data_IF_036929002578
#
_entry.id   IF_036929002578
#
_cell.length_a   1.000
_cell.length_b   1.000
_cell.length_c   1.000
_cell.angle_alpha   90.00
_cell.angle_beta   90.00
_cell.angle_gamma   90.00
#
_symmetry.space_group_name_H-M   'P 1'
#
loop_
_entity.id
_entity.type
_entity.pdbx_description
1 polymer ?
#
# COMPACT_ATOMS: atom_id res chain seq x y z
N UNK A 1 -46.05 55.94 11.08
CA UNK A 1 -45.34 55.89 9.84
C UNK A 1 -45.86 54.89 9.02
N UNK A 2 -46.09 54.47 7.92
CA UNK A 2 -46.48 53.29 7.01
C UNK A 2 -47.85 52.27 7.38
N UNK A 3 -48.58 52.51 6.49
CA UNK A 3 -49.95 51.41 6.02
C UNK A 3 -48.98 50.90 5.27
N UNK A 4 -49.34 49.42 4.17
CA UNK A 4 -50.58 48.81 4.53
C UNK A 4 -50.32 47.07 4.70
N UNK A 5 -51.14 46.37 4.84
CA UNK A 5 -52.35 45.69 4.41
C UNK A 5 -52.40 44.63 3.37
N UNK A 6 -51.98 43.72 3.58
CA UNK A 6 -53.42 42.17 2.51
C UNK A 6 -53.55 40.93 3.27
N UNK A 7 -54.55 40.72 2.70
CA UNK A 7 -55.21 39.05 3.62
C UNK A 7 -55.35 38.50 2.24
N UNK A 8 -55.25 37.20 2.23
CA UNK A 8 -54.81 36.23 1.34
C UNK A 8 -54.78 34.65 1.68
N UNK A 9 -56.29 34.58 1.90
CA UNK A 9 -56.56 33.23 3.17
C UNK A 9 -56.65 31.73 1.62
N UNK A 10 -55.90 30.51 1.40
CA UNK A 10 -55.87 29.77 0.49
C UNK A 10 -55.78 28.51 0.91
N UNK A 11 -56.70 27.57 0.80
CA UNK A 11 -57.33 26.44 0.82
C UNK A 11 -58.10 25.89 0.25
N UNK A 12 -58.26 24.17 0.19
CA UNK A 12 -57.72 22.57 0.55
C UNK A 12 -56.98 21.75 -0.71
N UNK A 13 -56.41 21.25 -0.22
CA UNK A 13 -56.59 19.55 -1.14
C UNK A 13 -55.38 18.94 -0.38
N UNK A 14 -56.26 17.64 0.45
CA UNK A 14 -55.56 16.48 0.85
C UNK A 14 -56.08 15.55 0.02
N UNK A 15 -55.01 15.00 -0.78
CA UNK A 15 -55.19 13.34 -1.38
C UNK A 15 -54.81 11.99 -0.71
N UNK A 16 -55.08 11.45 -0.40
CA UNK A 16 -55.15 10.14 0.57
C UNK A 16 -55.38 8.79 -0.28
N UNK A 17 -54.91 8.20 -0.66
CA UNK A 17 -55.56 6.72 -1.61
C UNK A 17 -54.48 5.57 -1.41
N UNK A 18 -54.85 5.23 -0.66
CA UNK A 18 -54.05 3.69 -0.48
C UNK A 18 -54.54 2.60 -1.12
N UNK A 19 -53.28 1.76 -1.55
CA UNK A 19 -53.27 0.54 -2.27
C UNK A 19 -51.93 0.41 -2.12
N UNK A 20 -52.01 -1.34 -1.16
CA UNK A 20 -50.94 -2.01 -1.04
C UNK A 20 -50.68 -3.21 -2.27
N UNK A 21 -49.54 -3.40 -2.87
CA UNK A 21 -49.30 -4.67 -3.78
C UNK A 21 -47.81 -5.21 -3.57
N UNK A 22 -48.20 -5.77 -2.81
CA UNK A 22 -46.94 -6.86 -1.96
C UNK A 22 -46.23 -6.83 -3.46
N UNK A 23 -44.93 -7.57 -3.77
CA UNK A 23 -44.09 -8.47 -4.75
C UNK A 23 -42.89 -8.84 -3.79
N UNK A 24 -42.64 -9.97 -3.39
CA UNK A 24 -41.39 -10.78 -2.78
C UNK A 24 -40.79 -10.57 -3.80
N UNK A 25 -38.92 -11.03 -3.19
CA UNK A 25 -38.18 -11.64 -4.16
C UNK A 25 -37.45 -10.57 -4.53
N UNK A 26 -36.33 -9.88 -4.15
CA UNK A 26 -34.70 -9.80 -4.56
C UNK A 26 -34.04 -9.58 -3.55
N UNK A 27 -33.46 -10.44 -2.58
CA UNK A 27 -32.22 -9.90 -1.78
C UNK A 27 -31.19 -9.70 -2.56
N UNK A 28 -31.11 -8.57 -3.68
CA UNK A 28 -29.58 -8.72 -4.39
C UNK A 28 -28.77 -7.71 -3.37
N UNK A 29 -28.72 -8.84 -2.42
CA UNK A 29 -26.95 -8.51 -1.77
C UNK A 29 -26.53 -7.73 -2.73
N UNK A 30 -25.86 -6.55 -2.51
CA UNK A 30 -24.74 -5.79 -3.47
C UNK A 30 -23.45 -6.82 -2.95
N UNK A 31 -23.69 -7.09 -4.06
CA UNK A 31 -22.19 -8.34 -4.17
C UNK A 31 -21.10 -7.09 -4.53
N UNK A 32 -20.15 -6.72 -3.66
CA UNK A 32 -19.45 -5.77 -3.48
C UNK A 32 -18.39 -6.23 -4.64
N UNK A 33 -18.50 -4.97 -5.38
CA UNK A 33 -17.69 -5.20 -6.60
C UNK A 33 -16.23 -5.26 -6.29
N UNK A 34 -15.36 -5.87 -6.02
CA UNK A 34 -13.91 -6.07 -5.79
C UNK A 34 -13.67 -4.96 -6.48
N UNK A 35 -13.45 -3.28 -6.31
CA UNK A 35 -13.46 -2.48 -6.65
C UNK A 35 -12.42 -2.55 -7.81
N UNK A 36 -13.19 -2.00 -9.64
CA UNK A 36 -12.25 -2.08 -10.21
C UNK A 36 -11.67 -0.62 -10.24
N UNK A 37 -10.55 -0.78 -9.64
CA UNK A 37 -9.84 0.26 -9.51
C UNK A 37 -8.72 0.17 -10.51
N UNK A 38 -8.91 1.22 -11.52
CA UNK A 38 -8.10 1.16 -12.59
C UNK A 38 -7.13 1.13 -12.09
N UNK A 39 -6.14 -0.11 -12.75
CA UNK A 39 -4.35 -0.26 -12.26
C UNK A 39 -4.20 0.97 -11.96
N UNK A 40 -3.36 1.20 -10.22
CA UNK A 40 -2.87 2.45 -9.93
C UNK A 40 -1.49 2.90 -10.82
N UNK A 41 -1.80 3.39 -11.63
CA UNK A 41 -0.87 3.55 -11.98
C UNK A 41 0.77 4.09 -11.72
N UNK A 42 1.74 3.15 -11.17
CA UNK A 42 2.66 3.59 -10.40
C UNK A 42 3.45 4.65 -11.34
N UNK A 43 4.01 5.32 -10.38
CA UNK A 43 5.21 6.10 -11.15
C UNK A 43 6.33 4.97 -11.89
N UNK A 44 6.73 5.03 -13.16
CA UNK A 44 7.38 3.95 -13.60
C UNK A 44 8.84 3.91 -12.94
N UNK A 45 9.32 4.52 -12.40
CA UNK A 45 10.37 4.79 -11.96
C UNK A 45 10.42 4.35 -10.64
N UNK A 46 9.55 3.35 -10.03
CA UNK A 46 8.86 3.30 -8.37
C UNK A 46 8.75 1.20 -8.52
N UNK A 47 8.28 0.98 -10.03
CA UNK A 47 8.28 -0.57 -10.82
C UNK A 47 9.94 -0.97 -10.44
N UNK A 48 9.90 -2.32 -10.30
CA UNK A 48 11.61 -3.07 -10.34
C UNK A 48 11.95 -3.39 -8.73
N UNK A 49 13.11 -4.12 -8.83
CA UNK A 49 13.35 -4.70 -7.47
C UNK A 49 14.66 -3.53 -6.65
N UNK A 50 13.74 -3.51 -5.94
CA UNK A 50 14.99 -2.88 -4.51
C UNK A 50 15.71 -3.32 -3.38
N UNK A 51 16.72 -3.51 -3.13
CA UNK A 51 17.89 -4.12 -2.34
C UNK A 51 18.14 -3.48 -1.09
N UNK A 52 18.55 -3.37 -0.29
CA UNK A 52 18.73 -2.64 0.93
C UNK A 52 18.88 -3.99 2.33
N UNK A 53 19.02 -2.88 3.61
CA UNK A 53 18.93 -3.44 4.73
C UNK A 53 18.31 -2.55 5.54
N UNK A 54 18.00 -3.47 6.84
CA UNK A 54 17.05 -3.18 7.92
C UNK A 54 18.55 -3.46 9.67
N UNK A 55 18.39 -2.31 10.38
CA UNK A 55 19.27 -2.24 11.15
C UNK A 55 17.99 -1.41 12.63
N UNK A 56 18.14 -1.68 13.46
CA UNK A 56 17.97 -1.33 15.04
C UNK A 56 17.27 -0.03 15.33
N UNK A 57 16.69 0.27 15.53
CA UNK A 57 17.00 1.99 15.98
C UNK A 57 16.90 2.09 17.81
N UNK A 58 18.29 2.40 18.23
CA UNK A 58 18.87 2.31 19.45
C UNK A 58 19.56 0.89 20.13
N UNK A 59 20.11 0.38 21.30
CA UNK A 59 20.72 -0.13 21.52
C UNK A 59 20.42 -1.26 22.35
N UNK A 60 19.56 -2.05 22.53
CA UNK A 60 18.66 -2.74 23.06
C UNK A 60 19.03 -4.15 22.90
N UNK A 61 18.98 -5.11 23.86
CA UNK A 61 19.40 -6.88 24.42
C UNK A 61 18.32 -7.31 22.95
N UNK A 62 19.13 -8.03 22.03
CA UNK A 62 18.63 -8.52 20.61
C UNK A 62 18.79 -7.55 19.65
N UNK A 63 19.50 -6.32 20.03
CA UNK A 63 19.41 -5.31 18.30
C UNK A 63 19.80 -6.28 17.38
N UNK A 64 21.32 -6.85 17.46
CA UNK A 64 21.63 -7.49 16.51
C UNK A 64 20.91 -8.14 15.51
N UNK A 65 19.76 -9.15 16.02
CA UNK A 65 18.94 -9.94 15.10
C UNK A 65 18.06 -9.55 14.51
N UNK A 66 18.09 -8.17 14.48
CA UNK A 66 17.44 -6.75 14.09
C UNK A 66 17.53 -6.72 12.95
N UNK A 67 19.31 -7.15 12.59
CA UNK A 67 19.80 -6.21 11.20
C UNK A 67 19.77 -7.56 10.59
N UNK A 68 18.98 -7.05 9.20
CA UNK A 68 19.18 -7.99 8.08
C UNK A 68 19.10 -7.13 6.85
N UNK A 69 18.67 -8.29 5.93
CA UNK A 69 18.96 -7.52 4.03
C UNK A 69 16.99 -7.49 4.06
N UNK A 70 17.00 -6.44 3.15
CA UNK A 70 15.58 -6.59 3.06
C UNK A 70 15.34 -6.26 1.09
N UNK A 71 14.70 -6.91 0.65
CA UNK A 71 14.68 -6.86 -0.48
C UNK A 71 12.63 -6.61 -1.54
N UNK A 72 12.57 -6.00 -2.16
CA UNK A 72 10.98 -5.72 -2.05
C UNK A 72 11.31 -5.56 -3.88
N UNK A 73 9.82 -6.25 -4.36
CA UNK A 73 9.90 -6.14 -5.91
C UNK A 73 8.88 -5.66 -6.10
N UNK A 74 8.42 -4.31 -6.71
CA UNK A 74 7.13 -3.60 -6.97
C UNK A 74 6.78 -4.09 -8.54
N UNK A 75 5.52 -4.64 -8.61
CA UNK A 75 5.03 -4.65 -10.45
C UNK A 75 4.38 -3.24 -10.78
N UNK A 76 4.23 -3.21 -12.00
CA UNK A 76 3.48 -2.16 -12.40
C UNK A 76 1.68 -2.35 -12.51
N UNK A 77 1.23 -3.44 -11.95
CA UNK A 77 -0.02 -4.27 -11.73
C UNK A 77 -0.35 -2.96 -9.77
N UNK A 78 0.54 -2.57 -9.36
CA UNK A 78 0.27 -2.13 -7.75
C UNK A 78 0.56 -2.89 -6.83
N UNK A 79 1.03 -4.39 -6.67
CA UNK A 79 0.69 -5.62 -6.21
C UNK A 79 3.10 -5.28 -5.86
N UNK A 80 2.95 -6.42 -4.50
CA UNK A 80 4.55 -6.20 -4.34
C UNK A 80 4.81 -7.52 -3.81
N UNK A 81 6.44 -7.89 -3.88
CA UNK A 81 6.75 -9.00 -2.95
C UNK A 81 7.46 -8.27 -1.89
N UNK A 82 7.61 -9.03 -1.10
CA UNK A 82 9.45 -8.45 -0.32
C UNK A 82 9.60 -9.63 0.64
N UNK A 83 10.91 -9.57 0.71
CA UNK A 83 11.73 -10.77 1.61
C UNK A 83 12.87 -10.03 2.44
N UNK A 84 12.10 -10.37 3.84
CA UNK A 84 13.10 -9.66 4.79
C UNK A 84 14.31 -10.81 5.43
N UNK A 85 15.57 -11.18 5.39
CA UNK A 85 16.52 -11.81 6.06
C UNK A 85 17.49 -11.52 6.88
N UNK A 86 16.97 -12.00 8.23
CA UNK A 86 17.75 -11.75 9.54
C UNK A 86 18.66 -12.51 10.09
N UNK A 87 19.09 -12.52 10.91
CA UNK A 87 20.15 -13.72 11.63
C UNK A 87 19.05 -14.72 12.46
N UNK A 88 18.70 -16.19 11.40
CA UNK A 88 18.00 -17.36 11.83
C UNK A 88 16.57 -17.28 11.64
N UNK A 89 16.09 -16.29 11.14
CA UNK A 89 14.90 -16.07 10.26
C UNK A 89 14.86 -15.40 9.13
N UNK A 90 13.73 -15.63 8.18
CA UNK A 90 13.50 -15.10 6.80
C UNK A 90 12.09 -15.12 6.94
N UNK A 91 11.69 -13.48 6.19
CA UNK A 91 10.49 -13.44 6.34
C UNK A 91 9.42 -13.05 4.62
N UNK A 92 8.43 -13.28 4.58
CA UNK A 92 8.64 -12.95 3.49
C UNK A 92 6.62 -12.33 3.54
N UNK A 93 6.46 -11.14 2.65
CA UNK A 93 5.18 -10.28 2.84
C UNK A 93 5.25 -10.60 1.06
N UNK A 94 3.39 -10.09 0.97
CA UNK A 94 3.56 -9.61 -0.62
C UNK A 94 1.96 -8.37 -0.28
N UNK A 95 1.21 -7.74 -1.39
CA UNK A 95 0.26 -7.15 -0.91
C UNK A 95 -0.03 -5.94 -1.91
N UNK A 96 -0.36 -4.61 -1.46
CA UNK A 96 -0.35 -3.46 -2.64
C UNK A 96 0.60 -2.47 -2.05
N UNK A 97 0.66 -1.81 -2.77
CA UNK A 97 1.61 -0.42 -3.16
C UNK A 97 0.29 0.66 -3.37
N UNK A 98 0.88 1.91 -2.07
CA UNK A 98 0.08 3.02 -2.32
C UNK A 98 0.71 4.05 -2.48
N UNK A 99 0.75 4.72 -2.89
CA UNK A 99 1.77 6.16 -3.24
C UNK A 99 0.89 7.21 -3.29
N UNK A 100 1.42 8.31 -2.47
CA UNK A 100 1.35 9.81 -1.60
C UNK A 100 2.46 10.48 -1.92
N UNK A 101 2.21 11.15 -2.78
CA UNK A 101 3.81 12.21 -3.42
C UNK A 101 5.09 11.57 -2.75
N UNK A 102 6.01 11.29 -2.25
CA UNK A 102 7.28 10.82 -1.72
C UNK A 102 6.56 9.74 -0.65
N UNK A 103 5.37 9.53 -0.54
CA UNK A 103 5.38 8.10 1.04
C UNK A 103 4.87 7.36 -0.40
N UNK A 104 5.15 6.29 -0.14
CA UNK A 104 5.20 4.80 -0.53
C UNK A 104 4.94 3.75 0.53
N UNK A 105 3.63 3.19 0.90
CA UNK A 105 3.40 2.52 1.71
C UNK A 105 2.80 1.18 1.41
N UNK A 106 3.73 0.02 1.95
CA UNK A 106 3.24 -0.75 1.42
C UNK A 106 2.42 -1.96 2.34
N UNK A 107 1.39 -2.31 1.78
CA UNK A 107 -0.20 -2.79 2.77
C UNK A 107 -0.02 -4.46 2.79
N UNK A 108 0.83 -5.11 3.76
CA UNK A 108 0.70 -6.41 3.78
C UNK A 108 -0.76 -6.97 3.93
N UNK A 109 -1.16 -8.07 2.97
CA UNK A 109 -2.23 -8.53 2.74
C UNK A 109 -2.55 -10.02 3.81
N UNK A 110 -1.41 -10.22 4.34
CA UNK A 110 -1.06 -11.77 5.05
C UNK A 110 -0.95 -10.89 6.71
N UNK A 111 -0.55 -9.99 7.31
CA UNK A 111 -0.38 -9.64 7.95
C UNK A 111 -1.25 -8.15 8.30
N UNK A 112 -2.28 -7.82 8.28
CA UNK A 112 -3.13 -6.59 8.21
C UNK A 112 -2.53 -5.25 8.87
N UNK A 113 -1.10 -5.06 8.37
CA UNK A 113 -0.17 -3.84 8.92
C UNK A 113 0.27 -3.42 7.93
N UNK A 114 0.76 -2.55 7.86
CA UNK A 114 1.37 -1.34 6.68
C UNK A 114 2.15 -0.66 7.00
N UNK A 115 3.37 -0.37 6.00
CA UNK A 115 4.72 0.26 6.39
C UNK A 115 4.81 1.14 5.29
N UNK A 116 5.34 2.73 5.53
CA UNK A 116 5.50 4.09 5.07
C UNK A 116 6.77 4.02 4.86
N UNK A 117 7.12 3.91 3.82
CA UNK A 117 8.32 4.39 3.40
C UNK A 117 8.59 5.54 2.55
N UNK A 118 9.73 6.84 2.50
CA UNK A 118 9.78 7.68 1.95
C UNK A 118 10.43 7.73 0.77
N UNK A 119 10.19 8.85 -0.40
CA UNK A 119 11.20 8.32 -1.50
C UNK A 119 11.94 9.16 -1.73
N UNK A 120 13.75 9.11 -2.61
CA UNK A 120 14.08 10.10 -3.00
C UNK A 120 15.16 9.37 -4.09
N UNK A 121 14.47 9.50 -5.32
CA UNK A 121 14.73 8.76 -6.61
C UNK A 121 14.91 7.43 -6.31
N UNK A 122 16.34 6.98 -6.54
CA UNK A 122 16.52 5.75 -6.38
C UNK A 122 16.49 4.99 -5.02
N UNK A 123 16.16 5.50 -4.17
CA UNK A 123 16.25 5.58 -2.32
C UNK A 123 14.85 5.31 -2.30
N UNK A 124 13.91 3.98 -1.08
CA UNK A 124 13.13 4.53 -0.31
C UNK A 124 13.65 3.91 1.19
N UNK A 125 13.69 4.48 2.24
CA UNK A 125 13.71 5.07 2.99
C UNK A 125 12.86 5.06 4.51
N UNK A 126 12.72 4.18 5.56
CA UNK A 126 12.14 5.11 6.73
C UNK A 126 12.54 4.08 8.14
N UNK A 127 11.37 4.31 8.81
CA UNK A 127 11.64 4.13 10.17
C UNK A 127 10.05 2.92 10.79
N UNK A 128 9.98 1.87 11.41
CA UNK A 128 8.98 1.46 11.10
C UNK A 128 9.02 0.43 12.57
N UNK A 129 7.88 -0.04 12.92
CA UNK A 129 8.14 -0.97 14.09
C UNK A 129 7.58 -2.52 13.46
N UNK A 130 8.93 -3.17 13.62
CA UNK A 130 8.52 -4.59 13.12
C UNK A 130 7.19 -5.37 14.22
N UNK A 131 6.53 -5.61 13.33
CA UNK A 131 5.43 -6.55 14.57
C UNK A 131 6.38 -7.45 15.46
N UNK A 132 7.09 -8.36 14.15
CA UNK A 132 7.45 -9.55 14.62
C UNK A 132 8.73 -9.44 15.56
N UNK A 133 9.79 -8.90 15.11
CA UNK A 133 11.09 -8.54 16.31
C UNK A 133 10.52 -7.57 17.72
N UNK A 134 9.93 -7.04 17.09
CA UNK A 134 9.22 -5.72 18.15
C UNK A 134 10.38 -4.79 18.17
N UNK A 135 11.06 -4.32 17.45
CA UNK A 135 12.23 -3.32 17.51
C UNK A 135 11.41 -2.45 16.51
N UNK A 136 11.74 -1.04 16.84
CA UNK A 136 11.86 -0.73 15.86
C UNK A 136 13.44 -0.11 14.84
N UNK A 137 12.87 -0.79 13.44
CA UNK A 137 13.67 -1.01 12.59
C UNK A 137 13.73 0.44 11.91
N UNK A 138 15.30 1.16 11.26
CA UNK A 138 15.36 1.68 10.00
C UNK A 138 15.73 0.88 8.74
N UNK A 139 14.70 0.83 8.00
CA UNK A 139 15.48 0.28 6.30
C UNK A 139 15.49 1.39 5.98
N UNK A 140 16.74 1.38 4.65
CA UNK A 140 17.08 1.77 3.57
C UNK A 140 16.95 0.97 2.49
N UNK A 141 16.19 0.89 1.19
CA UNK A 141 16.73 -0.22 0.11
C UNK A 141 16.39 1.01 -1.45
N UNK A 142 17.61 0.51 -2.05
CA UNK A 142 17.77 1.02 -3.37
C UNK A 142 17.53 0.57 -4.11
N UNK A 143 17.54 1.12 -5.52
CA UNK A 143 16.77 0.19 -6.66
C UNK A 143 17.49 -0.39 -7.56
N UNK A 144 17.55 -1.57 -7.95
CA UNK A 144 18.39 -2.65 -8.52
C UNK A 144 18.58 -1.72 -9.54
N UNK A 145 20.01 -1.08 -10.08
CA UNK A 145 19.97 -0.17 -11.76
C UNK A 145 20.58 -1.23 -12.38
N UNK A 146 19.50 -2.46 -12.66
CA UNK A 146 19.28 -3.02 -14.27
C UNK A 146 20.53 -3.51 -15.03
N UNK A 147 21.92 -3.32 -13.70
CA UNK A 147 22.93 -3.79 -14.93
C UNK A 147 23.10 -4.94 -15.21
N UNK A 148 22.74 -5.42 -16.47
CA UNK A 148 22.89 -6.52 -16.98
C UNK A 148 24.83 -6.77 -16.80
N UNK A 149 24.79 -7.85 -16.00
CA UNK A 149 26.09 -8.78 -15.51
C UNK A 149 26.90 -9.69 -17.02
N UNK A 150 26.90 -8.25 -17.75
CA UNK A 150 28.15 -8.11 -18.35
C UNK A 150 29.59 -8.79 -17.64
N UNK A 151 29.71 -9.96 -16.96
CA UNK A 151 30.71 -10.73 -16.50
C UNK A 151 31.89 -10.71 -17.65
N UNK A 152 32.99 -10.17 -17.71
CA UNK A 152 33.91 -10.15 -18.84
C UNK A 152 34.57 -12.12 -18.58
N UNK A 153 33.71 -12.90 -19.45
CA UNK A 153 34.32 -14.34 -19.15
C UNK A 153 35.49 -14.45 -19.55
N UNK A 154 36.51 -14.22 -18.85
CA UNK A 154 38.37 -14.49 -18.96
C UNK A 154 38.36 -16.11 -19.64
N UNK A 155 37.81 -16.04 -20.92
CA UNK A 155 38.16 -17.01 -21.62
C UNK A 155 39.57 -17.47 -21.25
N UNK A 156 39.99 -18.29 -20.68
CA UNK A 156 41.47 -18.81 -20.14
C UNK A 156 41.98 -19.68 -21.21
N UNK A 157 41.88 -18.90 -22.85
CA UNK A 157 42.84 -19.66 -23.44
C UNK A 157 43.97 -20.26 -23.68
N UNK A 158 44.51 -21.47 -23.60
CA UNK A 158 45.44 -22.80 -23.38
C UNK A 158 46.71 -22.28 -24.40
N UNK A 159 47.70 -21.93 -23.76
CA UNK A 159 49.03 -22.45 -24.66
C UNK A 159 49.73 -22.72 -23.22
#
# INVERSE_FOLDING_TARGET
MGNRGIVFVASIALLALAGCATHQGTDSVARSTESDVPPSTLPADLVGTWSGSSVPVGAGPGGDNAVGNVTIAIKDDGTFTATTQRKGSTQNYSGVVVVNGRSVTFRSSSLGSSVSLRRRGNVLYGVFSDLTSRHTVQVSVEKDSGALETSPTAQSDRQ
#
